data_IF_810035457984
#
_entry.id   IF_810035457984
#
_cell.length_a   1.000
_cell.length_b   1.000
_cell.length_c   1.000
_cell.angle_alpha   90.00
_cell.angle_beta   90.00
_cell.angle_gamma   90.00
#
_symmetry.space_group_name_H-M   'P 1'
#
loop_
_entity.id
_entity.type
_entity.pdbx_description
1 polymer ?
#
# COMPACT_ATOMS: atom_id res chain seq x y z
N UNK A 1 5.07 -34.62 15.13
CA UNK A 1 4.46 -34.29 13.80
C UNK A 1 4.81 -32.90 13.87
N UNK A 2 5.52 -32.81 12.80
CA UNK A 2 6.15 -30.79 12.70
C UNK A 2 5.12 -30.24 11.88
N UNK A 3 4.16 -29.58 12.73
CA UNK A 3 3.29 -28.50 12.48
C UNK A 3 4.07 -27.40 11.41
N UNK A 4 4.38 -27.35 10.17
CA UNK A 4 5.17 -26.37 9.75
C UNK A 4 3.40 -25.49 9.60
N UNK A 5 4.10 -24.67 10.84
CA UNK A 5 2.78 -23.11 10.46
C UNK A 5 3.25 -22.34 9.68
N UNK A 6 2.82 -22.09 8.56
CA UNK A 6 2.78 -21.20 7.46
C UNK A 6 2.09 -20.29 8.59
N UNK A 7 3.08 -19.59 8.98
CA UNK A 7 2.42 -17.97 9.96
C UNK A 7 2.02 -17.34 8.50
N UNK A 8 0.74 -16.72 8.32
CA UNK A 8 0.16 -16.28 7.44
C UNK A 8 0.36 -14.65 8.06
N UNK A 9 1.90 -14.01 7.53
CA UNK A 9 2.22 -12.97 7.51
C UNK A 9 1.11 -11.85 7.14
N UNK A 10 0.46 -11.51 8.70
CA UNK A 10 0.16 -10.22 8.31
C UNK A 10 0.69 -9.41 8.48
N UNK A 11 1.02 -7.84 7.60
CA UNK A 11 1.72 -7.02 8.14
C UNK A 11 1.48 -6.61 9.52
N UNK A 12 3.01 -6.35 10.07
CA UNK A 12 2.97 -5.69 11.55
C UNK A 12 2.88 -4.55 11.08
N UNK A 13 3.20 -3.73 10.17
CA UNK A 13 3.55 -2.35 9.92
C UNK A 13 2.59 -1.30 8.49
N UNK A 14 2.00 -0.66 8.17
CA UNK A 14 0.85 -0.02 7.65
C UNK A 14 1.98 -0.29 6.02
N UNK A 15 3.52 0.53 6.10
CA UNK A 15 4.09 0.26 5.27
C UNK A 15 3.99 -1.10 4.53
N UNK A 16 4.32 -2.17 5.04
CA UNK A 16 4.59 -3.60 4.71
C UNK A 16 3.08 -3.90 4.57
N UNK A 17 1.88 -3.34 4.54
CA UNK A 17 0.71 -3.96 3.78
C UNK A 17 0.19 -3.24 2.67
N UNK A 18 1.21 -1.86 2.67
CA UNK A 18 0.97 -1.13 1.30
C UNK A 18 1.63 -1.70 0.68
N UNK A 19 3.25 -1.96 1.23
CA UNK A 19 4.24 -3.08 -0.07
C UNK A 19 3.47 -4.49 -0.44
N UNK A 20 2.57 -4.94 0.36
CA UNK A 20 1.97 -6.29 -0.45
C UNK A 20 0.55 -5.70 -1.20
N UNK A 21 -0.05 -4.71 -0.84
CA UNK A 21 -0.56 -4.34 -1.71
C UNK A 21 -0.49 -4.01 -3.02
N UNK A 22 0.71 -3.58 -3.18
CA UNK A 22 1.38 -2.65 -4.55
C UNK A 22 2.14 -3.70 -4.87
N UNK A 23 2.09 -5.28 -4.81
CA UNK A 23 2.85 -5.95 -5.42
C UNK A 23 1.92 -6.46 -6.65
N UNK A 24 3.02 -7.37 -7.77
CA UNK A 24 2.23 -7.50 -9.07
C UNK A 24 1.62 -6.93 -9.61
N UNK A 25 2.33 -5.36 -10.26
CA UNK A 25 1.40 -4.69 -10.96
C UNK A 25 1.30 -5.21 -12.65
N UNK A 26 0.56 -4.97 -13.11
CA UNK A 26 -0.01 -5.20 -14.50
C UNK A 26 0.23 -4.74 -16.07
N UNK A 27 1.14 -4.18 -15.20
CA UNK A 27 2.08 -3.16 -16.41
C UNK A 27 3.45 -3.10 -15.78
N UNK A 28 4.11 -2.99 -16.79
CA UNK A 28 5.59 -1.95 -16.71
C UNK A 28 6.07 -0.43 -16.51
N UNK A 29 7.62 -0.30 -15.82
CA UNK A 29 7.80 1.16 -15.77
C UNK A 29 8.96 0.83 -16.84
N UNK A 30 9.48 1.37 -17.62
CA UNK A 30 10.81 1.63 -18.52
C UNK A 30 12.02 2.13 -17.62
N UNK A 31 11.52 3.04 -16.33
CA UNK A 31 11.78 3.19 -15.62
C UNK A 31 12.09 3.12 -13.84
N UNK A 32 12.64 3.30 -13.33
CA UNK A 32 12.12 3.74 -11.55
C UNK A 32 10.93 4.82 -11.27
N UNK A 33 9.95 4.82 -11.33
CA UNK A 33 9.19 5.86 -11.19
C UNK A 33 8.86 5.96 -9.45
N UNK A 34 8.87 7.23 -8.81
CA UNK A 34 8.65 7.56 -7.39
C UNK A 34 7.29 7.98 -7.65
N UNK A 35 6.21 7.97 -6.49
CA UNK A 35 5.04 8.44 -5.97
C UNK A 35 5.06 8.39 -4.89
N UNK A 36 4.33 9.71 -4.42
CA UNK A 36 4.18 10.11 -2.81
C UNK A 36 2.47 9.83 -2.58
N UNK A 37 2.09 8.62 -1.72
CA UNK A 37 0.74 8.77 -1.25
C UNK A 37 0.36 9.59 -0.04
N UNK A 38 -0.59 10.37 -0.02
CA UNK A 38 -1.15 10.60 1.05
C UNK A 38 -2.53 10.03 1.30
N UNK A 39 -2.72 9.42 2.51
CA UNK A 39 -4.09 8.71 2.59
C UNK A 39 -4.52 8.92 4.72
N UNK A 40 -5.61 8.50 5.34
CA UNK A 40 -6.14 8.62 5.70
C UNK A 40 -6.46 7.07 6.18
N UNK A 41 -7.09 6.36 7.32
CA UNK A 41 -7.68 5.48 7.76
C UNK A 41 -8.97 5.89 8.56
N UNK A 42 -9.99 5.34 7.68
CA UNK A 42 -11.34 5.45 8.52
C UNK A 42 -11.87 4.86 9.39
N UNK A 43 -12.59 5.04 10.31
CA UNK A 43 -13.23 4.27 11.75
C UNK A 43 -13.90 2.93 11.40
N UNK A 44 -13.84 2.14 9.74
CA UNK A 44 -13.66 0.98 9.42
C UNK A 44 -12.18 0.26 9.44
N UNK A 45 -11.18 0.84 10.01
CA UNK A 45 -9.91 0.75 9.25
C UNK A 45 -9.51 0.19 7.67
N UNK A 46 -10.25 1.60 7.24
CA UNK A 46 -10.40 1.26 5.76
C UNK A 46 -8.80 2.44 5.46
N UNK A 47 -8.04 2.28 4.52
CA UNK A 47 -7.60 3.49 4.09
C UNK A 47 -7.94 3.99 2.93
N UNK A 48 -8.63 5.14 3.05
CA UNK A 48 -8.51 6.41 2.28
C UNK A 48 -7.76 7.38 1.52
N UNK A 49 -7.24 6.97 0.28
CA UNK A 49 -6.73 7.52 -0.23
C UNK A 49 -6.86 9.09 -0.77
N UNK A 50 -6.17 10.14 -0.39
CA UNK A 50 -6.16 11.40 -0.40
C UNK A 50 -6.14 11.75 -1.68
N UNK A 51 -4.35 11.84 -2.01
CA UNK A 51 -4.17 12.06 -3.22
C UNK A 51 -2.97 10.71 -3.42
N UNK A 52 -2.38 11.01 -4.37
CA UNK A 52 -0.68 9.77 -5.28
C UNK A 52 -0.57 11.02 -6.19
N UNK A 53 0.82 11.57 -5.65
CA UNK A 53 1.50 12.55 -6.49
C UNK A 53 2.51 11.62 -7.28
N UNK A 54 2.78 11.62 -8.79
CA UNK A 54 3.64 10.59 -9.57
C UNK A 54 3.87 11.80 -10.92
N UNK A 55 4.56 11.65 -11.51
CA UNK A 55 4.86 12.05 -12.83
C UNK A 55 4.18 11.25 -13.82
N UNK A 56 3.66 9.72 -13.66
CA UNK A 56 3.54 8.64 -14.40
C UNK A 56 2.14 8.53 -14.01
N UNK A 57 0.76 8.64 -14.49
CA UNK A 57 -0.67 8.24 -14.71
C UNK A 57 -0.85 7.02 -14.13
N UNK A 58 -0.58 5.88 -14.99
CA UNK A 58 -0.72 4.83 -15.51
C UNK A 58 0.16 4.44 -13.24
N UNK A 59 0.91 5.16 -12.91
CA UNK A 59 1.16 4.78 -11.77
C UNK A 59 0.46 5.01 -10.46
N UNK A 60 0.01 6.21 -11.29
CA UNK A 60 -1.02 7.10 -10.00
C UNK A 60 -2.44 6.07 -9.83
N UNK A 61 -2.97 5.49 -10.78
CA UNK A 61 -3.71 4.80 -11.32
C UNK A 61 -3.95 3.51 -10.32
N UNK A 62 -2.73 2.43 -10.74
CA UNK A 62 -2.51 1.55 -9.85
C UNK A 62 -2.41 1.45 -8.82
N UNK A 63 -1.41 2.48 -7.96
CA UNK A 63 -1.70 2.81 -6.33
C UNK A 63 -2.92 2.93 -5.75
N UNK A 64 -3.87 3.89 -6.38
CA UNK A 64 -5.05 4.32 -6.11
C UNK A 64 -5.78 3.16 -6.21
N UNK A 65 -5.89 2.00 -6.62
CA UNK A 65 -6.93 0.99 -7.27
C UNK A 65 -6.62 0.27 -6.50
N UNK A 66 -5.13 -0.32 -5.98
CA UNK A 66 -4.47 -1.36 -5.36
C UNK A 66 -5.07 -0.54 -3.83
N UNK A 67 -5.12 0.31 -3.35
CA UNK A 67 -5.13 1.46 -2.16
C UNK A 67 -6.14 1.71 -1.18
N UNK A 68 -7.12 1.85 -2.50
CA UNK A 68 -8.22 2.73 -1.82
C UNK A 68 -9.55 2.14 -1.52
N UNK A 69 -10.03 2.24 -0.02
CA UNK A 69 -11.05 1.58 0.88
C UNK A 69 -10.34 -0.31 0.99
N UNK A 70 -9.08 -0.16 1.05
CA UNK A 70 -8.26 -1.44 1.47
C UNK A 70 -8.72 -1.70 3.19
N UNK A 71 -9.61 -2.22 3.50
CA UNK A 71 -9.17 -3.07 5.17
C UNK A 71 -7.49 -3.23 5.37
N UNK A 72 -7.15 -2.47 6.25
CA UNK A 72 -6.07 -3.01 6.65
C UNK A 72 -6.20 -4.15 8.44
N UNK A 73 -5.77 -5.34 8.04
CA UNK A 73 -5.50 -6.10 9.29
C UNK A 73 -4.59 -5.78 10.23
N UNK A 74 -4.60 -4.40 10.83
CA UNK A 74 -3.56 -3.90 12.06
C UNK A 74 -4.22 -4.33 13.32
N UNK A 75 -3.10 -4.90 14.22
CA UNK A 75 -3.29 -5.43 15.10
C UNK A 75 -3.54 -3.73 16.18
N UNK A 76 -4.19 -3.59 16.69
CA UNK A 76 -4.75 -2.55 17.87
C UNK A 76 -3.84 -1.46 18.31
N UNK A 77 -4.87 -0.31 17.21
CA UNK A 77 -4.25 1.20 17.48
C UNK A 77 -3.42 1.91 16.31
N UNK A 78 -3.91 2.01 15.56
CA UNK A 78 -3.65 2.72 14.17
C UNK A 78 -3.75 4.11 14.97
N UNK A 79 -3.06 5.27 14.50
CA UNK A 79 -3.35 6.59 15.00
C UNK A 79 -4.22 7.27 14.08
N UNK A 80 -4.86 8.34 14.65
CA UNK A 80 -6.28 9.04 13.36
C UNK A 80 -4.75 9.88 13.01
N UNK A 81 -5.05 9.96 11.89
CA UNK A 81 -4.16 11.41 10.98
C UNK A 81 -4.22 11.03 9.82
N UNK A 82 -3.11 11.85 9.44
CA UNK A 82 -2.61 11.71 7.58
C UNK A 82 -1.55 11.33 7.70
N UNK A 83 -1.49 10.05 6.39
CA UNK A 83 0.21 9.09 6.49
C UNK A 83 0.60 9.69 5.32
N UNK A 84 1.84 10.51 5.33
CA UNK A 84 2.30 10.61 3.92
C UNK A 84 3.78 9.56 3.66
N UNK A 85 3.09 8.72 2.78
CA UNK A 85 4.47 7.37 2.56
C UNK A 85 4.94 7.75 0.92
N UNK A 86 6.34 7.68 0.94
CA UNK A 86 7.19 7.45 -0.41
C UNK A 86 6.69 6.08 -1.13
N UNK A 87 6.85 5.59 -2.38
CA UNK A 87 6.37 4.27 -2.84
C UNK A 87 7.31 5.06 -4.13
N UNK A 88 8.18 3.80 -4.75
CA UNK A 88 8.96 3.66 -5.29
C UNK A 88 8.42 2.29 -6.28
N UNK A 89 8.35 2.16 -7.56
CA UNK A 89 7.48 1.10 -8.46
C UNK A 89 9.28 1.16 -9.34
N UNK A 90 9.83 -0.47 -9.45
CA UNK A 90 10.85 -0.88 -9.91
C UNK A 90 10.96 -0.76 -11.34
N UNK A 91 11.23 -0.49 -12.30
CA UNK A 91 11.69 -0.92 -13.62
C UNK A 91 12.36 -2.68 -13.57
N UNK A 92 11.33 -3.77 -14.28
CA UNK A 92 12.17 -5.05 -14.77
C UNK A 92 13.60 -4.89 -15.39
#
# INVERSE_FOLDING_TARGET
ANTNLAKSIEPETVTEAIAELLKNPSFNVEQDVNATVLFTINKKNEMVVISVESTHNDVETFIKARLNYKKLSLSATTPSGMYKVPVKITSN
#
